data_IF_887322684308
#
_entry.id   IF_887322684308
#
_cell.length_a   1.000
_cell.length_b   1.000
_cell.length_c   1.000
_cell.angle_alpha   90.00
_cell.angle_beta   90.00
_cell.angle_gamma   90.00
#
_symmetry.space_group_name_H-M   'P 1'
#
loop_
_entity.id
_entity.type
_entity.pdbx_description
1 polymer ?
#
# COMPACT_ATOMS: atom_id res chain seq x y z
N UNK A 1 -53.29 -9.72 12.82
CA UNK A 1 -53.75 -10.78 13.34
C UNK A 1 -53.27 -12.04 12.82
N UNK A 2 -52.58 -12.90 13.27
CA UNK A 2 -51.36 -14.06 13.21
C UNK A 2 -50.00 -13.70 12.69
N UNK A 3 -49.24 -14.09 13.10
CA UNK A 3 -48.07 -14.42 13.24
C UNK A 3 -47.63 -16.09 13.31
N UNK A 4 -46.68 -16.42 12.55
CA UNK A 4 -46.04 -17.55 12.26
C UNK A 4 -45.46 -17.96 13.44
N UNK A 5 -45.23 -19.36 13.87
CA UNK A 5 -44.47 -20.02 14.88
C UNK A 5 -43.36 -20.28 15.18
N UNK A 6 -42.53 -19.69 16.51
CA UNK A 6 -40.81 -20.60 16.32
C UNK A 6 -40.86 -22.19 16.49
N UNK A 7 -39.89 -22.94 15.70
CA UNK A 7 -39.78 -24.23 15.69
C UNK A 7 -38.07 -24.18 16.40
N UNK A 8 -38.82 -25.55 18.01
CA UNK A 8 -38.14 -25.76 18.50
C UNK A 8 -36.77 -26.14 17.73
N UNK A 9 -35.72 -26.29 18.10
CA UNK A 9 -34.65 -27.38 17.46
C UNK A 9 -33.97 -28.15 19.28
N UNK A 10 -34.89 -29.42 19.22
CA UNK A 10 -33.92 -30.05 20.90
C UNK A 10 -32.88 -30.60 20.18
N UNK A 11 -31.97 -30.78 20.71
CA UNK A 11 -29.72 -30.60 20.98
C UNK A 11 -30.46 -32.68 21.50
N UNK A 12 -29.94 -33.56 20.71
CA UNK A 12 -29.38 -34.57 21.05
C UNK A 12 -28.17 -34.66 21.12
N UNK A 13 -28.05 -35.13 22.43
CA UNK A 13 -26.92 -35.72 23.21
C UNK A 13 -26.08 -36.94 22.62
N UNK A 14 -25.30 -36.67 22.19
CA UNK A 14 -24.56 -38.39 21.84
C UNK A 14 -23.39 -38.42 23.42
N UNK A 15 -23.12 -39.10 24.24
CA UNK A 15 -22.33 -39.67 25.23
C UNK A 15 -21.45 -40.32 24.34
N UNK A 16 -20.19 -40.29 24.65
CA UNK A 16 -19.13 -41.58 24.20
C UNK A 16 -18.14 -41.62 25.28
N UNK A 17 -18.65 -42.88 25.81
CA UNK A 17 -18.23 -43.80 26.86
C UNK A 17 -16.27 -43.45 27.19
N UNK A 18 -16.10 -43.05 28.52
CA UNK A 18 -14.89 -43.41 29.50
C UNK A 18 -14.25 -44.89 29.60
N UNK A 19 -13.48 -45.41 28.94
CA UNK A 19 -12.60 -46.94 28.68
C UNK A 19 -11.72 -46.78 29.87
N UNK A 20 -11.80 -47.59 30.62
CA UNK A 20 -11.19 -47.62 31.88
C UNK A 20 -9.13 -48.18 31.85
N UNK A 21 -8.28 -47.07 33.07
CA UNK A 21 -6.99 -47.34 32.77
C UNK A 21 -6.29 -48.83 33.38
N UNK A 22 -5.46 -49.24 32.83
CA UNK A 22 -4.34 -50.22 33.77
C UNK A 22 -3.41 -49.45 34.30
N UNK A 23 -3.34 -49.73 35.79
CA UNK A 23 -2.13 -49.42 36.18
C UNK A 23 -0.74 -50.26 35.66
N UNK A 24 0.29 -49.94 36.17
CA UNK A 24 2.05 -50.47 36.17
C UNK A 24 2.94 -49.88 36.72
N UNK A 25 2.66 -50.65 38.03
CA UNK A 25 3.98 -50.17 39.19
C UNK A 25 4.98 -49.08 38.99
N UNK A 26 5.53 -48.67 39.99
CA UNK A 26 6.68 -48.24 40.63
C UNK A 26 7.62 -48.78 40.88
N UNK A 27 8.84 -48.33 40.23
CA UNK A 27 10.35 -48.63 40.59
C UNK A 27 11.03 -47.04 41.08
N UNK A 28 11.37 -47.15 42.23
CA UNK A 28 12.33 -46.12 42.89
C UNK A 28 13.50 -46.31 42.39
N UNK A 29 14.33 -45.06 42.15
CA UNK A 29 15.78 -45.15 42.71
C UNK A 29 16.01 -43.31 42.42
N UNK A 30 16.44 -42.86 42.93
CA UNK A 30 17.47 -41.50 43.35
C UNK A 30 18.76 -41.49 43.50
N UNK A 31 19.56 -40.60 43.69
CA UNK A 31 19.43 -39.58 42.57
C UNK A 31 21.15 -38.93 41.92
N UNK A 32 20.56 -38.61 40.71
CA UNK A 32 22.50 -38.10 40.58
C UNK A 32 21.82 -36.20 39.83
N UNK A 33 22.76 -35.15 40.90
CA UNK A 33 22.59 -34.28 40.22
C UNK A 33 22.89 -33.23 39.22
N UNK A 34 22.12 -32.18 39.37
CA UNK A 34 21.37 -31.35 38.57
C UNK A 34 22.59 -30.89 37.82
N UNK A 35 22.12 -30.69 36.39
CA UNK A 35 22.72 -29.64 35.63
C UNK A 35 21.89 -28.32 35.19
N UNK A 36 21.63 -27.64 36.41
CA UNK A 36 21.16 -26.02 35.80
C UNK A 36 21.54 -25.82 34.00
N UNK A 37 20.43 -26.04 33.27
CA UNK A 37 20.69 -25.02 32.07
C UNK A 37 20.17 -24.05 32.15
N UNK A 38 21.55 -23.32 32.44
CA UNK A 38 21.43 -21.65 32.15
C UNK A 38 20.93 -21.16 31.05
N UNK A 39 19.36 -21.09 30.98
CA UNK A 39 18.83 -20.08 29.11
C UNK A 39 20.12 -19.04 29.38
N UNK A 40 20.77 -18.92 28.69
CA UNK A 40 21.73 -17.60 27.66
C UNK A 40 20.64 -16.79 27.32
N UNK A 41 20.86 -15.41 27.84
CA UNK A 41 19.80 -14.39 27.25
C UNK A 41 19.82 -14.66 25.49
N UNK A 42 18.97 -14.53 24.87
CA UNK A 42 18.79 -14.86 23.76
C UNK A 42 19.57 -13.14 23.35
N UNK A 43 20.65 -13.26 22.34
CA UNK A 43 21.56 -12.42 21.64
C UNK A 43 20.91 -11.76 21.06
N UNK A 44 21.23 -10.40 21.68
CA UNK A 44 20.83 -8.91 20.94
C UNK A 44 20.30 -9.08 19.35
N UNK A 45 19.47 -9.17 18.61
CA UNK A 45 20.07 -9.49 17.41
C UNK A 45 20.29 -8.42 16.48
N UNK A 46 20.77 -9.02 15.57
CA UNK A 46 21.99 -8.41 14.48
C UNK A 46 20.71 -6.99 14.73
N UNK A 47 21.38 -5.70 14.19
CA UNK A 47 20.77 -4.33 13.57
C UNK A 47 19.64 -4.89 12.97
N UNK A 48 18.19 -4.43 12.60
CA UNK A 48 17.41 -4.61 11.71
C UNK A 48 17.88 -3.62 11.02
N UNK A 49 18.71 -3.65 9.91
CA UNK A 49 18.55 -2.52 8.86
C UNK A 49 17.83 -2.44 7.83
N UNK A 50 16.36 -2.22 8.03
CA UNK A 50 15.07 -2.40 6.96
C UNK A 50 15.48 -0.96 6.38
N UNK A 51 15.72 -1.01 4.98
CA UNK A 51 15.83 0.32 3.85
C UNK A 51 14.28 0.65 3.71
N UNK A 52 13.92 -0.09 3.51
CA UNK A 52 12.20 0.32 3.51
C UNK A 52 11.50 0.26 4.38
N UNK A 53 10.36 1.03 4.86
CA UNK A 53 8.84 0.96 5.87
C UNK A 53 7.99 1.14 4.59
N UNK A 54 6.84 0.10 4.92
CA UNK A 54 5.58 0.27 4.13
C UNK A 54 4.61 -0.06 5.33
N UNK A 55 4.14 1.57 5.92
CA UNK A 55 2.90 2.01 6.89
C UNK A 55 1.47 1.66 5.89
N UNK A 56 0.37 0.54 6.36
CA UNK A 56 -0.28 0.48 5.67
C UNK A 56 -1.29 -0.62 6.54
N UNK A 57 -2.02 -1.26 5.14
CA UNK A 57 -2.96 -2.38 5.60
C UNK A 57 -2.12 -3.45 5.74
N UNK A 58 -3.19 -4.84 6.21
CA UNK A 58 -2.94 -5.72 6.36
C UNK A 58 -4.22 -6.59 6.55
N UNK A 59 -4.58 -7.13 5.51
CA UNK A 59 -5.56 -7.76 5.23
C UNK A 59 -5.72 -9.56 4.93
N UNK A 60 -7.06 -10.45 5.46
CA UNK A 60 -7.16 -11.38 5.13
C UNK A 60 -8.10 -11.48 4.16
N UNK A 61 -7.99 -11.44 3.16
CA UNK A 61 -9.29 -11.20 2.14
C UNK A 61 -9.95 -13.39 1.63
N UNK A 62 -11.11 -12.96 1.53
CA UNK A 62 -12.13 -14.28 1.33
C UNK A 62 -12.56 -14.24 0.25
N UNK A 63 -12.12 -14.90 -0.95
CA UNK A 63 -12.63 -15.21 -2.51
C UNK A 63 -13.72 -16.37 -2.27
N UNK A 64 -15.14 -16.22 -1.99
CA UNK A 64 -16.55 -16.83 -2.25
C UNK A 64 -16.87 -17.20 -3.65
N UNK A 65 -16.26 -18.35 -4.15
CA UNK A 65 -16.74 -18.44 -5.98
C UNK A 65 -18.18 -19.63 -5.86
N UNK A 66 -19.21 -18.81 -6.30
CA UNK A 66 -20.51 -19.59 -6.18
C UNK A 66 -20.20 -20.60 -6.92
N UNK A 67 -20.29 -22.08 -6.78
CA UNK A 67 -20.51 -23.46 -7.42
C UNK A 67 -21.98 -23.29 -7.78
N UNK A 68 -22.12 -23.57 -9.47
CA UNK A 68 -23.28 -23.63 -9.67
C UNK A 68 -23.85 -25.41 -9.67
N UNK A 69 -25.34 -25.61 -9.05
CA UNK A 69 -25.53 -27.22 -9.08
C UNK A 69 -25.60 -27.62 -10.53
N UNK A 70 -25.17 -28.61 -10.67
CA UNK A 70 -25.36 -29.39 -12.32
C UNK A 70 -26.70 -29.23 -13.07
N UNK A 71 -27.38 -29.23 -12.32
CA UNK A 71 -29.26 -29.69 -12.57
C UNK A 71 -29.75 -28.27 -12.54
N UNK A 72 -29.10 -27.04 -12.28
CA UNK A 72 -29.42 -25.44 -12.36
C UNK A 72 -28.55 -24.78 -13.27
N UNK A 73 -29.49 -23.93 -14.06
CA UNK A 73 -29.11 -23.13 -15.14
C UNK A 73 -28.39 -21.57 -14.09
N UNK A 74 -28.55 -21.47 -12.78
CA UNK A 74 -28.47 -20.41 -11.92
C UNK A 74 -26.92 -20.53 -12.09
N UNK A 75 -26.89 -19.29 -12.52
CA UNK A 75 -25.28 -18.65 -12.37
C UNK A 75 -24.66 -17.95 -11.42
N UNK A 76 -25.84 -17.11 -10.43
CA UNK A 76 -25.72 -17.00 -9.38
C UNK A 76 -26.08 -16.94 -7.81
N UNK A 77 -25.37 -17.13 -6.86
CA UNK A 77 -26.37 -17.53 -5.80
C UNK A 77 -28.02 -16.54 -5.50
N UNK A 78 -28.50 -17.75 -5.08
CA UNK A 78 -29.95 -17.26 -4.43
C UNK A 78 -29.64 -16.41 -2.45
N UNK A 79 -30.42 -15.27 -2.62
CA UNK A 79 -30.73 -14.66 -1.32
C UNK A 79 -31.55 -15.48 -0.71
N UNK A 80 -31.24 -15.22 1.06
CA UNK A 80 -31.67 -15.91 2.20
C UNK A 80 -31.65 -17.13 2.11
N UNK A 81 -30.87 -18.28 1.68
CA UNK A 81 -30.31 -19.60 1.74
C UNK A 81 -28.49 -19.88 1.86
N UNK A 82 -28.64 -20.71 2.00
CA UNK A 82 -27.32 -21.09 1.78
C UNK A 82 -26.68 -21.26 0.59
N UNK A 83 -25.78 -21.30 0.02
CA UNK A 83 -25.29 -21.83 -1.35
C UNK A 83 -23.50 -22.67 -1.48
N UNK A 84 -23.62 -23.06 -2.17
CA UNK A 84 -22.25 -24.11 -2.48
C UNK A 84 -21.45 -22.93 -2.77
N UNK A 85 -20.38 -22.63 -2.46
CA UNK A 85 -18.98 -22.57 -2.68
C UNK A 85 -17.69 -22.83 -2.90
N UNK A 86 -16.76 -22.47 -3.50
CA UNK A 86 -15.22 -22.39 -2.96
C UNK A 86 -14.96 -21.10 -2.76
N UNK A 87 -14.30 -21.28 -1.17
CA UNK A 87 -13.88 -19.82 -0.48
C UNK A 87 -12.49 -20.24 -0.56
N UNK A 88 -11.86 -19.55 -1.41
CA UNK A 88 -10.01 -19.46 -1.00
C UNK A 88 -10.16 -18.25 -0.03
N UNK A 89 -8.60 -18.12 1.10
CA UNK A 89 -8.22 -17.21 1.78
C UNK A 89 -7.16 -16.95 1.33
N UNK A 90 -6.84 -15.88 1.29
CA UNK A 90 -4.97 -15.31 1.07
C UNK A 90 -5.12 -14.01 1.88
N UNK A 91 -3.55 -13.57 2.15
CA UNK A 91 -3.30 -12.30 2.31
C UNK A 91 -3.41 -11.28 1.51
N UNK A 92 -4.03 -10.07 1.88
CA UNK A 92 -3.99 -8.70 1.08
C UNK A 92 -3.81 -7.76 1.90
N UNK A 93 -4.43 -6.83 1.92
CA UNK A 93 -4.29 -5.00 2.12
C UNK A 93 -2.95 -4.49 1.15
N UNK A 94 -3.35 -3.12 0.70
CA UNK A 94 -2.12 -2.41 -0.12
C UNK A 94 -0.59 -2.36 0.63
N UNK A 95 -0.74 -2.41 1.83
CA UNK A 95 0.42 -2.41 2.73
C UNK A 95 0.98 -3.42 2.45
N UNK A 96 0.31 -4.50 2.49
CA UNK A 96 0.94 -5.87 3.12
C UNK A 96 1.74 -6.35 1.06
N UNK A 97 0.68 -6.19 0.43
CA UNK A 97 1.14 -6.16 -1.11
C UNK A 97 2.06 -5.79 -1.68
N UNK A 98 2.42 -3.83 -1.30
CA UNK A 98 3.68 -3.38 -1.90
C UNK A 98 4.87 -4.11 -0.53
N UNK A 99 4.63 -4.22 0.45
CA UNK A 99 5.80 -4.76 1.03
C UNK A 99 5.98 -5.72 0.31
N UNK A 100 5.53 -6.66 0.45
CA UNK A 100 5.91 -8.21 0.11
C UNK A 100 5.89 -7.99 -1.78
N UNK A 101 5.47 -7.12 -2.40
CA UNK A 101 6.42 -6.90 -3.58
C UNK A 101 7.78 -6.69 -3.79
N UNK A 102 7.82 -5.26 -2.67
CA UNK A 102 9.29 -4.95 -2.40
C UNK A 102 10.73 -5.97 -2.01
N UNK A 103 9.76 -6.64 -0.94
CA UNK A 103 10.96 -7.98 -0.59
C UNK A 103 11.22 -9.06 -2.10
N UNK A 104 10.06 -9.54 -2.41
CA UNK A 104 10.22 -10.46 -3.53
C UNK A 104 11.27 -9.88 -4.37
N UNK A 105 11.27 -8.59 -4.60
CA UNK A 105 12.06 -7.48 -5.59
C UNK A 105 13.51 -7.25 -5.03
N UNK A 106 13.37 -8.24 -3.49
CA UNK A 106 14.78 -8.19 -2.93
C UNK A 106 15.23 -6.71 -1.81
N UNK A 107 14.40 -5.87 -1.64
CA UNK A 107 14.63 -5.03 -0.96
C UNK A 107 14.20 -5.36 0.58
N UNK A 108 15.07 -4.95 1.68
CA UNK A 108 14.92 -4.74 2.99
C UNK A 108 13.81 -4.33 3.47
N UNK A 109 12.50 -4.89 3.71
CA UNK A 109 11.27 -4.32 4.17
C UNK A 109 11.22 -4.46 5.50
N UNK A 110 10.35 -3.59 6.26
CA UNK A 110 9.22 -3.82 7.41
C UNK A 110 8.00 -3.17 6.97
N UNK A 111 6.85 -3.78 7.11
CA UNK A 111 5.83 -3.88 7.43
C UNK A 111 5.41 -2.89 8.78
N UNK A 112 4.54 -2.17 8.62
CA UNK A 112 4.04 -1.34 10.23
C UNK A 112 2.45 -1.60 9.81
N UNK A 113 1.99 -2.56 10.29
CA UNK A 113 0.29 -2.70 10.26
C UNK A 113 0.26 -2.90 11.35
N UNK A 114 -1.22 -3.65 11.82
CA UNK A 114 -2.10 -3.99 13.02
C UNK A 114 -2.98 -5.35 12.80
N UNK A 115 -2.61 -6.16 13.63
CA UNK A 115 -3.74 -7.44 13.63
C UNK A 115 -4.65 -7.14 14.78
N UNK A 116 -5.70 -7.93 15.03
CA UNK A 116 -6.61 -8.01 16.01
C UNK A 116 -5.48 -9.86 16.74
N UNK A 117 -5.89 -9.65 18.25
CA UNK A 117 -6.04 -10.98 19.15
C UNK A 117 -6.86 -12.45 18.75
N UNK A 118 -6.92 -12.35 17.58
CA UNK A 118 -8.29 -13.19 16.76
C UNK A 118 -7.66 -14.26 15.78
N UNK A 119 -8.80 -14.80 15.44
CA UNK A 119 -8.13 -16.34 14.46
C UNK A 119 -7.30 -15.76 12.91
N UNK A 120 -8.15 -14.76 12.61
CA UNK A 120 -7.73 -14.17 11.38
C UNK A 120 -6.17 -13.57 11.14
N UNK A 121 -6.02 -13.17 12.38
CA UNK A 121 -4.52 -11.98 13.14
C UNK A 121 -3.18 -13.05 13.15
N UNK A 122 -3.89 -14.38 14.00
CA UNK A 122 -3.02 -15.39 13.92
C UNK A 122 -2.48 -15.91 12.66
N UNK A 123 -3.33 -16.10 11.64
CA UNK A 123 -3.26 -17.03 10.20
C UNK A 123 -2.54 -16.24 9.74
N UNK A 124 -2.97 -14.50 9.33
CA UNK A 124 -2.25 -13.25 8.55
C UNK A 124 -0.53 -13.43 8.98
N UNK A 125 -0.38 -13.58 10.21
CA UNK A 125 0.94 -13.88 10.83
C UNK A 125 1.72 -14.52 10.57
N UNK A 126 1.31 -16.05 10.68
CA UNK A 126 1.74 -17.29 10.18
C UNK A 126 2.15 -17.46 8.83
N UNK A 127 0.80 -16.71 7.93
CA UNK A 127 1.17 -16.64 6.72
C UNK A 127 2.53 -15.91 6.04
N UNK A 128 2.39 -14.65 6.48
CA UNK A 128 3.22 -13.63 6.16
C UNK A 128 4.86 -14.28 6.73
N UNK A 129 4.94 -14.86 7.72
CA UNK A 129 5.82 -15.30 8.22
C UNK A 129 6.73 -16.90 7.13
N UNK A 130 5.36 -17.62 6.89
CA UNK A 130 5.35 -18.46 5.84
C UNK A 130 6.35 -18.20 4.43
N UNK A 131 5.99 -16.46 4.29
CA UNK A 131 6.23 -15.98 2.98
C UNK A 131 7.75 -15.86 2.86
N UNK A 132 8.60 -15.75 4.00
CA UNK A 132 9.83 -15.35 4.35
C UNK A 132 9.64 -13.62 4.89
N UNK A 133 8.08 -13.23 5.03
CA UNK A 133 8.89 -11.79 5.41
C UNK A 133 8.67 -11.65 7.23
N UNK A 134 9.21 -10.53 7.23
CA UNK A 134 9.15 -10.28 8.76
C UNK A 134 7.75 -9.73 9.46
N UNK A 135 7.50 -10.35 10.43
CA UNK A 135 6.37 -9.50 11.58
C UNK A 135 6.61 -8.98 12.69
N UNK A 136 7.85 -8.11 12.56
CA UNK A 136 8.18 -7.31 13.83
C UNK A 136 7.71 -5.77 13.62
N UNK A 137 7.32 -5.90 12.69
CA UNK A 137 6.21 -4.37 12.56
C UNK A 137 4.64 -4.69 12.53
N UNK A 138 4.60 -6.17 12.78
CA UNK A 138 2.72 -6.07 13.14
C UNK A 138 2.99 -5.72 14.56
N UNK A 139 1.94 -5.16 15.03
CA UNK A 139 1.34 -5.12 16.16
C UNK A 139 -0.18 -6.32 16.18
N UNK A 140 0.11 -7.32 17.53
CA UNK A 140 -1.25 -7.21 18.22
C UNK A 140 -2.06 -6.25 18.95
N UNK A 141 -3.07 -5.98 18.37
CA UNK A 141 -3.95 -5.17 19.23
C UNK A 141 -5.05 -6.08 19.76
N UNK A 142 -4.90 -5.44 21.21
CA UNK A 142 -5.97 -5.94 22.46
C UNK A 142 -6.91 -5.30 22.45
N UNK A 143 -7.74 -6.16 23.45
CA UNK A 143 -9.19 -4.60 23.98
C UNK A 143 -8.13 -3.55 25.17
N UNK A 144 -8.20 -2.18 25.20
CA UNK A 144 -7.95 -2.16 26.49
C UNK A 144 -8.22 -1.95 27.79
N UNK A 145 -9.64 -2.83 27.75
CA UNK A 145 -10.45 -2.89 29.17
C UNK A 145 -11.32 -3.90 28.75
N UNK A 146 -11.91 -4.61 29.74
CA UNK A 146 -13.40 -5.46 29.70
C UNK A 146 -14.61 -5.26 28.45
N UNK A 147 -14.74 -3.98 28.76
CA UNK A 147 -16.05 -3.30 28.07
C UNK A 147 -15.50 -2.44 26.69
N UNK A 148 -14.15 -2.43 26.31
CA UNK A 148 -13.42 -1.98 24.91
C UNK A 148 -14.24 -3.08 23.83
N UNK A 149 -14.40 -2.83 22.99
CA UNK A 149 -14.69 -3.70 21.59
C UNK A 149 -13.44 -3.92 21.04
N UNK A 150 -13.49 -5.45 21.17
CA UNK A 150 -12.08 -6.27 20.62
C UNK A 150 -11.69 -5.77 19.24
N UNK A 151 -10.96 -5.72 19.28
CA UNK A 151 -10.37 -5.24 17.64
C UNK A 151 -9.91 -6.26 17.12
N UNK A 152 -10.45 -6.21 16.00
CA UNK A 152 -10.56 -7.11 14.53
C UNK A 152 -9.14 -6.82 13.96
N UNK A 153 -8.87 -8.19 13.00
CA UNK A 153 -8.07 -7.80 11.97
C UNK A 153 -9.41 -7.77 10.93
N UNK A 154 -8.08 -6.80 10.07
CA UNK A 154 -8.81 -6.69 8.75
C UNK A 154 -9.26 -7.65 8.04
N UNK A 155 -10.41 -7.51 7.23
CA UNK A 155 -11.03 -8.88 6.62
C UNK A 155 -11.24 -8.07 5.40
N UNK A 156 -11.38 -8.66 4.03
CA UNK A 156 -12.44 -8.45 2.77
C UNK A 156 -12.85 -9.81 2.05
N UNK A 157 -14.37 -9.77 2.32
CA UNK A 157 -14.92 -10.61 1.27
C UNK A 157 -15.34 -10.25 0.05
N UNK A 158 -15.21 -10.91 -0.82
CA UNK A 158 -15.62 -11.32 -1.99
C UNK A 158 -16.27 -12.29 -2.37
N UNK A 159 -17.60 -12.53 -2.87
CA UNK A 159 -18.68 -13.00 -3.20
C UNK A 159 -18.84 -12.67 -5.06
N UNK A 160 -18.28 -13.84 -5.60
CA UNK A 160 -18.27 -14.22 -7.36
C UNK A 160 -19.74 -14.89 -7.91
N UNK A 161 -19.89 -14.39 -8.50
CA UNK A 161 -20.51 -15.08 -9.56
C UNK A 161 -19.84 -16.77 -10.36
N UNK A 162 -21.22 -17.57 -11.01
CA UNK A 162 -20.23 -18.94 -10.99
C UNK A 162 -19.16 -18.50 -12.60
N UNK A 163 -19.47 -17.75 -12.97
CA UNK A 163 -18.24 -16.63 -14.08
C UNK A 163 -16.84 -16.25 -13.74
N UNK A 164 -16.94 -15.83 -12.09
CA UNK A 164 -16.30 -15.42 -10.93
C UNK A 164 -16.34 -13.61 -11.28
N UNK A 165 -17.42 -13.56 -11.36
CA UNK A 165 -17.62 -12.15 -11.76
C UNK A 165 -18.13 -11.66 -10.47
N UNK A 166 -17.26 -10.22 -9.95
CA UNK A 166 -17.73 -10.05 -8.08
C UNK A 166 -19.44 -9.55 -8.59
N UNK A 167 -20.29 -10.28 -7.62
CA UNK A 167 -21.24 -9.48 -7.45
C UNK A 167 -21.60 -8.47 -5.92
N UNK A 168 -20.46 -8.91 -4.64
CA UNK A 168 -20.66 -8.26 -3.51
C UNK A 168 -19.15 -8.00 -2.64
N UNK A 169 -18.79 -7.10 -2.41
CA UNK A 169 -17.54 -6.75 -1.57
C UNK A 169 -17.86 -6.21 -0.37
N UNK A 170 -17.23 -7.01 0.64
CA UNK A 170 -17.38 -6.14 2.19
C UNK A 170 -16.05 -6.57 2.84
N UNK A 171 -15.59 -4.77 3.40
CA UNK A 171 -14.53 -4.66 3.73
C UNK A 171 -14.87 -4.12 5.65
N UNK A 172 -13.90 -4.83 6.68
CA UNK A 172 -13.95 -4.23 7.70
C UNK A 172 -12.47 -4.05 7.92
N UNK A 173 -12.19 -3.03 7.99
CA UNK A 173 -10.87 -2.05 8.12
C UNK A 173 -10.56 -0.93 9.46
N UNK A 174 -11.53 -1.78 10.23
CA UNK A 174 -11.97 -0.37 11.08
C UNK A 174 -10.84 -0.49 12.35
N UNK A 175 -9.71 -1.53 12.27
CA UNK A 175 -8.77 -1.49 13.07
C UNK A 175 -7.58 -0.42 13.05
N UNK A 176 -7.55 -0.36 11.80
CA UNK A 176 -6.25 1.10 11.21
C UNK A 176 -7.25 2.31 11.33
N UNK A 177 -8.69 2.65 11.39
CA UNK A 177 -9.54 3.74 11.40
C UNK A 177 -9.80 4.73 12.98
N UNK A 178 -8.95 4.21 13.89
CA UNK A 178 -9.34 4.64 14.98
C UNK A 178 -8.47 5.61 15.20
N UNK A 179 -9.13 7.01 15.39
CA UNK A 179 -8.89 8.36 15.29
C UNK A 179 -8.62 8.96 16.77
N UNK A 180 -9.20 8.45 17.89
CA UNK A 180 -9.03 9.09 19.26
C UNK A 180 -7.80 8.84 19.51
N UNK A 181 -7.35 9.83 20.36
CA UNK A 181 -6.03 10.08 20.76
C UNK A 181 -5.69 9.49 21.87
N UNK A 182 -6.11 8.54 22.82
CA UNK A 182 -6.48 7.52 23.62
C UNK A 182 -6.90 6.09 23.09
N UNK A 183 -7.01 6.12 21.65
CA UNK A 183 -6.99 4.56 20.62
C UNK A 183 -5.40 4.08 20.92
N UNK A 184 -5.92 2.31 21.10
CA UNK A 184 -4.90 1.51 20.92
C UNK A 184 -3.90 1.88 19.89
N UNK A 185 -4.53 2.40 18.49
CA UNK A 185 -3.48 2.96 17.47
C UNK A 185 -2.51 4.12 17.32
N UNK A 186 -2.99 4.80 18.37
CA UNK A 186 -2.04 6.48 18.48
C UNK A 186 -1.32 5.88 19.64
N UNK A 187 -1.64 5.34 20.79
CA UNK A 187 -0.48 4.57 21.29
C UNK A 187 0.51 3.64 20.84
N UNK A 188 0.28 2.57 19.89
CA UNK A 188 1.02 1.97 19.05
C UNK A 188 1.69 2.36 18.40
N UNK A 189 1.66 3.74 17.88
CA UNK A 189 2.47 4.55 16.91
C UNK A 189 3.17 5.09 17.14
N UNK A 190 3.34 5.64 18.98
CA UNK A 190 4.27 6.20 19.41
C UNK A 190 4.85 5.67 20.27
N UNK A 191 4.90 4.22 20.72
CA UNK A 191 5.76 3.31 21.62
C UNK A 191 5.56 1.77 20.83
N UNK A 192 5.35 1.90 20.14
CA UNK A 192 5.63 0.31 19.07
C UNK A 192 6.48 1.12 17.46
N UNK A 193 5.88 2.04 17.05
CA UNK A 193 6.39 2.18 15.12
C UNK A 193 7.57 2.96 15.56
N UNK A 194 7.27 4.61 16.09
CA UNK A 194 7.93 5.05 16.18
C UNK A 194 9.24 4.93 16.38
N UNK A 195 9.49 4.41 17.44
CA UNK A 195 10.64 4.10 18.01
C UNK A 195 11.64 3.17 16.59
N UNK A 196 11.00 2.39 16.26
CA UNK A 196 11.75 1.45 15.23
C UNK A 196 12.10 2.26 14.06
N UNK A 197 11.11 3.32 13.30
CA UNK A 197 11.82 3.86 12.74
C UNK A 197 12.96 4.64 12.75
N UNK A 198 12.86 5.19 14.31
CA UNK A 198 14.29 6.10 14.80
C UNK A 198 15.11 5.45 14.68
N UNK A 199 15.23 3.93 15.31
CA UNK A 199 16.17 3.11 15.26
C UNK A 199 16.79 2.40 13.93
N UNK A 200 15.98 2.46 13.21
CA UNK A 200 15.98 1.27 11.40
C UNK A 200 16.47 2.77 10.71
N UNK A 201 15.90 4.11 10.75
CA UNK A 201 16.50 4.91 9.75
C UNK A 201 16.40 4.91 8.21
N UNK A 202 15.31 3.95 8.22
CA UNK A 202 14.51 3.70 6.66
C UNK A 202 15.01 4.88 5.60
N UNK A 203 15.64 4.84 4.48
CA UNK A 203 15.61 5.69 3.53
C UNK A 203 14.14 5.92 2.74
N UNK A 204 13.18 4.95 2.89
CA UNK A 204 12.46 5.03 2.28
C UNK A 204 11.10 4.85 3.34
N UNK A 205 9.81 5.46 3.25
CA UNK A 205 8.33 4.92 3.94
C UNK A 205 7.61 5.21 2.50
N UNK A 206 7.17 3.92 2.73
CA UNK A 206 5.68 3.69 1.95
C UNK A 206 4.66 3.76 2.79
N UNK A 207 3.45 5.01 2.75
CA UNK A 207 2.37 5.44 3.30
C UNK A 207 1.18 4.96 2.53
N UNK A 208 0.44 3.69 2.55
CA UNK A 208 -1.11 3.42 2.01
C UNK A 208 -1.99 4.79 2.98
N UNK A 209 -2.90 5.11 1.79
CA UNK A 209 -3.82 5.73 2.70
C UNK A 209 -5.28 5.16 3.11
N UNK A 210 -4.98 3.36 3.33
CA UNK A 210 -5.77 2.67 4.61
C UNK A 210 -5.85 3.59 5.74
N UNK A 211 -4.43 4.65 6.16
CA UNK A 211 -4.51 5.44 7.37
C UNK A 211 -5.51 6.64 7.46
N UNK A 212 -6.36 6.97 8.27
CA UNK A 212 -6.35 8.19 8.36
C UNK A 212 -6.29 9.66 8.22
N UNK A 213 -6.40 10.08 8.02
CA UNK A 213 -5.53 11.42 7.71
C UNK A 213 -4.81 12.29 8.38
N UNK A 214 -5.04 11.75 10.29
CA UNK A 214 -4.27 12.36 11.18
C UNK A 214 -2.96 11.34 11.39
N UNK A 215 -3.39 10.03 10.99
CA UNK A 215 -1.83 8.64 10.85
C UNK A 215 -1.67 9.10 9.87
N UNK A 216 -1.81 10.13 8.88
CA UNK A 216 -1.03 9.64 7.42
C UNK A 216 0.05 11.59 7.96
N UNK A 217 -0.33 12.32 8.77
CA UNK A 217 0.25 13.08 8.88
C UNK A 217 1.38 13.08 10.37
N UNK A 218 0.90 11.96 11.28
CA UNK A 218 1.88 11.53 11.96
C UNK A 218 2.91 10.46 11.53
N UNK A 219 2.82 9.88 10.75
CA UNK A 219 4.00 8.98 9.95
C UNK A 219 4.81 10.03 9.01
N UNK A 220 4.08 11.15 8.12
CA UNK A 220 4.99 11.64 7.34
C UNK A 220 5.78 12.83 8.52
N UNK A 221 5.37 13.13 9.23
CA UNK A 221 6.27 14.34 10.16
C UNK A 221 7.45 13.15 10.71
N UNK A 222 6.96 12.04 11.15
CA UNK A 222 8.12 11.26 12.00
C UNK A 222 9.08 10.53 10.32
N UNK A 223 8.33 10.57 8.94
CA UNK A 223 9.66 9.91 8.43
C UNK A 223 10.62 11.62 8.03
N UNK A 224 9.81 12.95 8.34
CA UNK A 224 10.48 13.77 7.66
C UNK A 224 11.81 14.14 8.72
N UNK A 225 11.30 13.79 10.14
CA UNK A 225 12.45 13.89 11.15
C UNK A 225 13.55 13.13 11.01
N UNK A 226 13.53 11.82 10.09
CA UNK A 226 14.68 11.16 9.89
C UNK A 226 15.12 11.18 8.37
N UNK A 227 14.37 12.21 7.74
CA UNK A 227 15.16 12.77 6.56
C UNK A 227 14.43 11.21 5.31
N UNK A 228 13.96 10.52 5.55
CA UNK A 228 13.50 9.42 4.44
C UNK A 228 12.40 9.66 3.30
N UNK A 229 12.44 9.20 2.53
CA UNK A 229 12.03 9.36 1.77
C UNK A 229 10.47 9.03 1.46
N UNK A 230 9.32 9.70 1.37
CA UNK A 230 7.85 8.96 1.71
C UNK A 230 7.48 9.33 0.12
N UNK A 231 6.84 7.80 -0.03
CA UNK A 231 5.80 7.13 -1.15
C UNK A 231 4.75 7.13 -0.76
N UNK A 232 3.61 8.02 -1.60
CA UNK A 232 2.49 7.98 -0.80
C UNK A 232 1.45 6.61 -1.81
N UNK A 233 1.00 5.91 -2.02
CA UNK A 233 0.20 5.36 -2.65
C UNK A 233 -1.34 5.39 -1.93
N UNK A 234 -2.36 5.75 -3.23
CA UNK A 234 -3.68 6.49 -3.18
C UNK A 234 -4.96 5.76 -2.61
N UNK A 235 -4.47 3.62 -3.07
CA UNK A 235 -5.73 3.32 -2.94
C UNK A 235 -6.41 3.43 -3.13
N UNK A 236 -7.54 4.27 -3.34
CA UNK A 236 -8.65 4.36 -4.16
C UNK A 236 -9.12 5.74 -3.73
N UNK A 237 -9.92 6.16 -4.98
CA UNK A 237 -10.60 7.60 -5.64
C UNK A 237 -11.14 8.03 -4.56
N UNK A 238 -11.60 7.76 -3.05
CA UNK A 238 -12.16 7.79 -1.82
C UNK A 238 -11.00 8.24 -0.79
N UNK A 239 -10.07 7.21 -0.89
CA UNK A 239 -8.98 7.37 0.28
C UNK A 239 -8.26 8.11 0.17
N UNK A 240 -7.24 8.43 -1.47
CA UNK A 240 -6.68 9.20 -2.38
C UNK A 240 -6.56 10.63 -1.40
N UNK A 241 -8.25 11.07 -1.22
CA UNK A 241 -8.37 12.59 -0.82
C UNK A 241 -7.96 12.78 0.89
N UNK A 242 -7.68 12.16 1.39
CA UNK A 242 -6.82 12.19 2.93
C UNK A 242 -5.67 12.90 2.99
N UNK A 243 -4.70 12.59 2.00
CA UNK A 243 -3.62 13.57 2.14
C UNK A 243 -3.78 15.11 2.18
N UNK A 244 -4.56 15.39 1.68
CA UNK A 244 -4.64 16.83 1.04
C UNK A 244 -6.02 17.41 2.38
N UNK A 245 -6.72 16.57 3.11
CA UNK A 245 -7.23 16.75 4.53
C UNK A 245 -6.66 16.69 5.80
N UNK A 246 -5.32 17.12 5.99
CA UNK A 246 -4.60 16.75 7.22
C UNK A 246 -5.44 17.67 8.35
N UNK A 247 -5.47 17.16 9.94
CA UNK A 247 -6.17 17.96 10.74
C UNK A 247 -5.44 18.79 11.22
N UNK A 248 -5.98 20.21 11.34
CA UNK A 248 -5.07 21.52 12.35
C UNK A 248 -4.18 21.39 13.21
N UNK A 249 -3.15 21.92 13.38
CA UNK A 249 -2.52 22.85 11.99
C UNK A 249 -1.76 22.36 11.55
N UNK A 250 -1.86 20.80 10.93
CA UNK A 250 -0.90 20.66 10.00
C UNK A 250 -1.27 20.21 8.35
N UNK A 251 0.01 21.16 7.88
CA UNK A 251 -0.42 21.42 6.46
C UNK A 251 0.50 20.18 5.95
N UNK A 252 0.36 19.97 4.62
CA UNK A 252 1.43 19.01 3.58
C UNK A 252 2.46 20.41 2.96
N UNK A 253 3.66 19.98 3.32
CA UNK A 253 5.00 21.10 3.05
C UNK A 253 5.00 21.12 1.21
N UNK A 254 5.16 22.42 1.08
CA UNK A 254 5.29 22.43 -0.66
C UNK A 254 6.98 22.30 -0.68
N UNK A 255 7.25 22.59 -2.01
CA UNK A 255 8.50 23.23 -2.45
C UNK A 255 9.19 23.92 -1.93
N UNK A 256 10.69 24.12 -1.58
CA UNK A 256 11.63 23.27 -1.70
C UNK A 256 11.62 22.10 -0.52
N UNK A 257 10.50 22.26 0.00
CA UNK A 257 10.42 21.15 1.57
C UNK A 257 8.94 20.44 1.39
N UNK A 258 8.82 19.34 0.21
CA UNK A 258 7.94 18.75 -0.16
C UNK A 258 7.50 17.10 1.23
N UNK A 259 6.37 17.11 1.80
CA UNK A 259 6.68 16.54 2.39
C UNK A 259 6.25 15.10 1.75
N UNK A 260 6.11 15.12 0.89
CA UNK A 260 5.50 13.44 0.20
C UNK A 260 6.74 13.67 -1.09
N UNK A 261 7.63 12.83 -1.59
CA UNK A 261 8.57 12.64 -2.81
C UNK A 261 7.85 12.23 -3.92
N UNK A 262 7.12 11.26 -3.60
CA UNK A 262 6.32 9.92 -4.58
C UNK A 262 4.91 9.90 -4.34
N UNK A 263 4.53 9.66 -5.69
CA UNK A 263 2.88 9.50 -5.42
C UNK A 263 3.15 8.60 -6.19
N UNK A 264 1.66 7.26 -5.91
CA UNK A 264 1.83 6.27 -7.49
C UNK A 264 -0.22 6.09 -7.92
N UNK A 265 -0.44 7.16 -7.58
CA UNK A 265 -1.63 7.21 -8.73
C UNK A 265 -2.18 6.31 -9.97
N UNK A 266 -3.38 5.86 -9.42
CA UNK A 266 -3.98 5.90 -10.99
C UNK A 266 -4.52 7.58 -11.35
N UNK A 267 -4.98 6.98 -12.33
CA UNK A 267 -6.09 8.40 -13.32
C UNK A 267 -6.99 8.99 -12.43
N UNK A 268 -7.95 8.53 -11.69
CA UNK A 268 -9.01 8.36 -10.80
C UNK A 268 -9.21 8.86 -9.31
N UNK A 269 -8.18 8.72 -8.80
CA UNK A 269 -7.27 8.96 -7.34
C UNK A 269 -6.49 9.61 -7.74
N UNK A 270 -5.63 10.63 -9.38
CA UNK A 270 -4.81 11.93 -9.60
C UNK A 270 -5.96 12.88 -9.28
N UNK A 271 -7.11 12.19 -10.43
CA UNK A 271 -8.03 13.47 -10.29
C UNK A 271 -8.89 13.62 -8.94
N UNK A 272 -9.09 12.26 -8.00
CA UNK A 272 -9.47 13.02 -6.80
C UNK A 272 -8.70 13.84 -5.93
N UNK A 273 -7.29 13.33 -6.14
CA UNK A 273 -6.34 14.23 -5.23
C UNK A 273 -6.37 15.61 -5.10
N UNK A 274 -6.01 15.51 -6.87
CA UNK A 274 -6.50 16.93 -7.46
C UNK A 274 -7.51 17.86 -6.67
N UNK A 275 -8.37 17.41 -7.10
CA UNK A 275 -9.92 18.14 -6.33
C UNK A 275 -9.86 18.23 -5.01
N UNK A 276 -9.41 17.03 -4.11
CA UNK A 276 -9.23 17.62 -2.73
C UNK A 276 -8.40 18.52 -2.42
N UNK A 277 -7.35 19.02 -3.23
CA UNK A 277 -6.25 20.00 -3.05
C UNK A 277 -6.62 21.06 -3.30
N UNK A 278 -7.70 21.88 -4.19
CA UNK A 278 -8.86 22.54 -4.92
C UNK A 278 -9.67 22.44 -3.42
N UNK A 279 -10.20 21.75 -3.19
CA UNK A 279 -10.93 21.77 -2.17
C UNK A 279 -10.81 22.60 -0.35
N UNK A 280 -9.32 22.04 -0.53
CA UNK A 280 -8.60 22.40 1.06
C UNK A 280 -8.28 23.84 0.86
N UNK A 281 -8.42 24.31 -0.40
CA UNK A 281 -7.64 25.46 -0.27
C UNK A 281 -6.31 25.52 -0.84
N UNK A 282 -5.62 24.55 -0.13
CA UNK A 282 -4.26 23.89 -0.88
C UNK A 282 -3.80 24.50 -2.25
N UNK A 283 -4.04 24.78 -3.24
CA UNK A 283 -4.35 25.56 -4.40
C UNK A 283 -4.10 26.92 -4.70
N UNK A 284 -4.46 27.50 -3.33
CA UNK A 284 -4.36 29.06 -3.36
C UNK A 284 -3.65 29.62 -2.29
N UNK A 285 -2.70 28.75 -1.77
CA UNK A 285 -1.63 28.93 -0.75
C UNK A 285 -0.52 29.87 -1.59
N UNK A 286 0.09 31.03 -1.19
CA UNK A 286 1.10 31.53 -1.18
C UNK A 286 2.19 30.83 -1.46
N UNK A 287 2.60 30.15 -1.12
CA UNK A 287 3.71 28.73 -1.04
C UNK A 287 3.66 28.00 -2.18
N UNK A 288 2.33 27.73 -2.65
CA UNK A 288 2.24 26.83 -3.34
C UNK A 288 2.36 27.72 -4.66
N UNK A 289 1.89 28.85 -4.71
CA UNK A 289 1.88 29.64 -6.46
C UNK A 289 3.35 30.10 -6.81
N UNK A 290 3.94 30.70 -5.35
CA UNK A 290 5.80 30.90 -5.62
C UNK A 290 6.28 29.38 -6.11
N UNK A 291 6.05 28.18 -6.05
CA UNK A 291 6.41 26.96 -6.37
C UNK A 291 5.61 27.06 -8.42
N UNK A 292 4.39 27.50 -8.22
CA UNK A 292 4.19 26.41 -9.67
C UNK A 292 4.18 27.90 -10.30
N UNK A 293 4.60 29.44 -10.45
CA UNK A 293 5.16 30.20 -11.35
C UNK A 293 6.53 29.65 -11.41
N UNK A 294 7.29 29.26 -10.60
CA UNK A 294 8.59 28.41 -10.77
C UNK A 294 9.16 27.54 -11.60
N UNK A 295 7.63 26.91 -11.64
CA UNK A 295 8.23 25.65 -12.83
C UNK A 295 8.38 26.27 -14.58
N UNK A 296 8.04 27.59 -14.69
CA UNK A 296 8.48 28.29 -16.01
C UNK A 296 7.58 27.57 -16.70
N UNK A 297 6.36 27.52 -16.87
CA UNK A 297 5.62 26.24 -17.81
C UNK A 297 5.44 27.87 -19.01
N UNK A 298 5.11 27.39 -19.89
CA UNK A 298 4.88 28.61 -20.81
C UNK A 298 3.23 28.69 -20.76
N UNK A 299 2.92 30.18 -21.00
CA UNK A 299 1.53 30.94 -20.71
C UNK A 299 0.85 30.67 -22.16
N UNK A 300 1.49 30.54 -23.06
CA UNK A 300 0.70 30.03 -24.82
C UNK A 300 1.92 28.48 -25.13
N UNK A 301 0.67 27.80 -25.88
CA UNK A 301 1.26 26.67 -26.37
C UNK A 301 1.65 25.44 -25.31
N UNK A 302 0.92 25.93 -24.34
CA UNK A 302 1.12 24.46 -23.18
C UNK A 302 0.41 23.15 -23.36
N UNK A 303 -0.52 23.37 -24.09
CA UNK A 303 -1.56 22.42 -24.46
C UNK A 303 -1.12 21.41 -25.62
N UNK A 304 -0.21 22.19 -26.44
CA UNK A 304 0.21 21.25 -27.83
C UNK A 304 1.63 20.45 -26.91
N UNK A 305 2.28 21.04 -26.10
CA UNK A 305 3.48 20.67 -25.29
C UNK A 305 3.43 19.13 -24.54
N UNK A 306 1.83 19.48 -24.30
CA UNK A 306 1.33 18.28 -23.48
C UNK A 306 1.04 17.05 -23.93
N UNK A 307 0.43 17.95 -24.87
CA UNK A 307 -0.25 16.64 -26.01
C UNK A 307 1.36 15.97 -26.61
N UNK A 308 2.21 16.87 -27.08
CA UNK A 308 3.91 16.02 -27.48
C UNK A 308 3.76 14.79 -26.33
N UNK A 309 4.22 15.72 -24.95
CA UNK A 309 4.99 14.83 -23.71
C UNK A 309 4.25 13.52 -24.00
N UNK A 310 2.47 13.30 -23.91
CA UNK A 310 2.04 12.19 -23.63
C UNK A 310 0.78 12.13 -24.55
N UNK A 311 -0.16 12.50 -24.49
CA UNK A 311 -1.43 12.18 -25.68
C UNK A 311 -2.58 13.60 -26.15
N UNK A 312 -3.12 13.48 -27.24
CA UNK A 312 -4.48 14.82 -26.78
C UNK A 312 -5.30 14.20 -25.78
N UNK A 313 -5.60 12.78 -26.23
CA UNK A 313 -6.79 11.97 -24.95
C UNK A 313 -6.44 12.05 -23.68
N UNK A 314 -5.38 12.12 -22.94
CA UNK A 314 -5.03 12.59 -22.17
C UNK A 314 -4.67 13.91 -21.28
N UNK A 315 -4.46 14.61 -22.68
CA UNK A 315 -4.93 16.06 -22.33
C UNK A 315 -6.22 16.76 -21.87
N UNK A 316 -7.00 16.19 -22.73
CA UNK A 316 -8.69 16.02 -22.70
C UNK A 316 -9.30 15.75 -21.35
N UNK A 317 -8.54 14.85 -20.83
CA UNK A 317 -8.87 14.05 -19.57
C UNK A 317 -7.98 14.74 -18.37
N UNK A 318 -7.52 16.06 -18.78
CA UNK A 318 -6.83 16.78 -17.88
C UNK A 318 -5.82 16.00 -16.67
N UNK A 319 -5.00 14.71 -17.16
CA UNK A 319 -4.16 14.06 -16.57
C UNK A 319 -2.36 15.13 -16.35
N UNK A 320 -2.39 15.84 -17.42
CA UNK A 320 -0.78 16.23 -17.01
C UNK A 320 -1.17 17.51 -16.56
N UNK A 321 -2.00 17.98 -16.64
CA UNK A 321 -2.28 19.30 -16.34
C UNK A 321 -2.23 19.36 -14.63
N UNK A 322 -3.65 18.37 -14.10
CA UNK A 322 -3.74 17.81 -12.52
C UNK A 322 -2.29 17.63 -11.56
N UNK A 323 -1.56 16.57 -12.60
CA UNK A 323 0.13 16.30 -12.14
C UNK A 323 0.77 17.66 -12.01
N UNK A 324 0.97 18.09 -13.11
CA UNK A 324 1.21 19.72 -12.86
C UNK A 324 0.86 20.50 -11.47
N UNK A 325 -0.06 20.72 -11.52
CA UNK A 325 -0.48 21.62 -10.38
C UNK A 325 -0.59 20.63 -9.07
N UNK A 326 -0.20 19.26 -8.84
CA UNK A 326 0.35 18.62 -7.53
C UNK A 326 1.49 18.72 -7.28
N UNK A 327 2.41 18.86 -8.78
CA UNK A 327 3.81 18.87 -8.19
C UNK A 327 4.67 19.59 -7.13
N UNK A 328 4.40 21.21 -6.92
CA UNK A 328 4.29 21.44 -6.00
C UNK A 328 4.66 21.04 -4.09
N UNK A 329 3.68 20.16 -4.07
CA UNK A 329 3.49 18.99 -3.01
C UNK A 329 4.38 17.74 -2.88
N UNK A 330 4.13 17.15 -4.59
CA UNK A 330 4.75 15.99 -4.72
C UNK A 330 5.11 15.94 -5.81
N UNK A 331 6.80 16.27 -5.64
CA UNK A 331 8.01 16.75 -6.71
C UNK A 331 8.12 15.30 -8.04
N UNK A 332 7.19 14.40 -7.30
CA UNK A 332 7.66 12.96 -8.46
C UNK A 332 6.42 12.47 -8.35
N UNK A 333 5.39 12.07 -9.49
CA UNK A 333 3.94 11.50 -9.57
C UNK A 333 4.46 10.27 -10.66
N UNK A 334 3.81 8.81 -10.39
CA UNK A 334 3.95 8.17 -11.13
C UNK A 334 2.30 7.90 -11.33
N UNK A 335 1.79 8.19 -12.65
CA UNK A 335 0.46 8.17 -12.81
C UNK A 335 0.13 6.65 -13.30
N UNK A 336 -0.81 5.88 -13.03
CA UNK A 336 -0.93 4.13 -13.78
C UNK A 336 -2.13 4.39 -14.82
N UNK A 337 -2.09 4.31 -15.59
CA UNK A 337 -2.60 4.63 -16.89
C UNK A 337 -3.52 3.33 -17.26
N UNK A 338 -3.09 1.64 -16.96
CA UNK A 338 -3.57 0.73 -16.80
C UNK A 338 -2.63 0.76 -18.48
N UNK A 339 -3.29 -0.16 -19.76
CA UNK A 339 -2.98 -0.83 -20.84
C UNK A 339 -2.20 0.67 -21.84
N UNK A 340 -1.96 1.88 -21.02
CA UNK A 340 -1.58 3.18 -21.65
C UNK A 340 -0.39 3.04 -20.97
N UNK A 341 -0.05 2.58 -19.77
CA UNK A 341 1.56 2.23 -19.30
C UNK A 341 1.22 3.63 -18.39
N UNK A 342 2.43 3.94 -18.00
CA UNK A 342 2.56 5.31 -16.84
C UNK A 342 2.89 6.79 -17.21
N UNK A 343 1.92 7.45 -17.05
CA UNK A 343 2.99 8.84 -16.81
C UNK A 343 3.34 9.16 -15.53
N UNK A 344 4.78 9.70 -15.65
CA UNK A 344 6.39 10.10 -15.02
C UNK A 344 5.94 11.40 -15.18
N UNK A 345 5.96 12.21 -14.20
CA UNK A 345 5.94 13.88 -13.98
C UNK A 345 6.79 14.32 -13.14
N UNK A 346 7.73 14.76 -13.18
CA UNK A 346 8.90 15.49 -12.13
C UNK A 346 9.15 16.97 -12.01
N UNK A 347 9.12 17.39 -10.94
CA UNK A 347 9.86 18.72 -10.72
C UNK A 347 11.29 18.06 -10.49
N UNK A 348 12.33 19.49 -10.72
CA UNK A 348 13.59 18.71 -10.95
C UNK A 348 14.34 19.97 -10.59
N UNK A 349 14.99 19.92 -9.42
CA UNK A 349 16.33 20.59 -8.71
C UNK A 349 17.13 21.15 -10.14
N UNK A 350 17.44 22.50 -9.51
CA UNK A 350 18.43 23.40 -10.72
C UNK A 350 19.49 22.12 -10.42
N UNK A 351 20.15 22.69 -11.46
CA UNK A 351 21.56 21.58 -11.87
C UNK A 351 21.18 20.01 -12.30
N UNK A 352 19.78 19.74 -12.17
CA UNK A 352 19.94 18.46 -12.70
C UNK A 352 20.42 18.32 -13.80
N UNK A 353 21.01 17.36 -14.38
CA UNK A 353 21.74 17.23 -15.39
C UNK A 353 20.93 16.61 -16.72
N UNK A 354 19.83 15.90 -16.35
CA UNK A 354 18.49 15.77 -17.47
C UNK A 354 17.89 17.25 -18.28
N UNK A 355 18.44 18.58 -17.55
CA UNK A 355 17.33 19.67 -18.16
C UNK A 355 19.01 20.13 -18.88
N UNK A 356 20.11 19.87 -19.15
CA UNK A 356 20.89 19.61 -20.48
C UNK A 356 21.48 18.60 -20.94
N UNK A 357 20.89 17.47 -20.57
CA UNK A 357 20.94 16.02 -21.52
C UNK A 357 19.98 15.82 -22.79
N UNK A 358 20.99 15.65 -24.29
CA UNK A 358 20.19 15.67 -25.20
C UNK A 358 18.99 14.42 -25.50
N UNK A 359 19.31 13.66 -24.69
CA UNK A 359 18.39 12.21 -24.22
C UNK A 359 17.04 12.49 -23.91
N UNK A 360 17.17 13.79 -22.96
CA UNK A 360 16.08 13.86 -21.64
C UNK A 360 15.17 15.22 -22.68
N UNK A 361 15.94 16.03 -23.71
CA UNK A 361 15.29 17.03 -24.30
C UNK A 361 14.09 17.12 -24.52
N UNK A 362 13.32 16.32 -25.38
CA UNK A 362 12.26 15.71 -25.56
C UNK A 362 11.11 15.64 -24.39
N UNK A 363 11.34 15.43 -23.14
CA UNK A 363 10.60 15.22 -22.04
C UNK A 363 10.69 16.15 -20.97
N UNK A 364 11.76 16.96 -21.09
CA UNK A 364 11.72 18.39 -20.40
C UNK A 364 10.84 19.33 -21.07
N UNK A 365 9.25 19.00 -20.51
CA UNK A 365 8.40 20.69 -20.51
C UNK A 365 8.86 21.91 -20.26
N UNK A 366 9.64 22.30 -18.91
CA UNK A 366 10.12 23.71 -18.94
C UNK A 366 11.41 23.58 -18.32
N UNK A 367 12.16 24.27 -18.50
CA UNK A 367 13.64 25.00 -18.23
C UNK A 367 13.92 26.15 -17.52
N UNK A 368 13.97 25.88 -16.38
CA UNK A 368 14.44 27.49 -15.06
C UNK A 368 15.43 28.13 -15.87
N UNK A 369 15.91 29.13 -15.70
CA UNK A 369 17.08 29.45 -16.73
C UNK A 369 18.47 29.45 -15.53
N UNK A 370 18.32 29.45 -14.47
CA UNK A 370 19.04 29.43 -12.94
C UNK A 370 18.61 28.86 -12.01
N UNK A 371 18.04 28.54 -11.23
CA UNK A 371 17.87 27.92 -9.83
C UNK A 371 17.75 29.33 -8.96
N UNK A 372 17.62 30.34 -9.06
CA UNK A 372 17.78 31.66 -8.06
C UNK A 372 17.05 31.12 -6.81
N UNK A 373 16.87 32.45 -5.78
CA UNK A 373 15.78 32.63 -4.86
C UNK A 373 14.29 32.54 -5.14
N UNK A 374 14.53 33.42 -6.29
CA UNK A 374 13.15 33.38 -6.86
C UNK A 374 12.64 32.42 -7.26
N UNK A 375 13.45 31.40 -7.70
CA UNK A 375 12.98 30.16 -8.84
C UNK A 375 12.79 28.96 -7.91
N UNK A 376 12.59 29.44 -5.86
CA UNK A 376 12.80 28.44 -5.27
C UNK A 376 14.02 27.04 -5.22
N UNK A 377 14.67 27.09 -6.16
CA UNK A 377 15.75 26.12 -6.83
C UNK A 377 15.22 25.26 -7.47
N UNK A 378 14.45 25.34 -8.62
CA UNK A 378 13.35 24.81 -9.48
C UNK A 378 14.80 24.74 -11.12
N UNK A 379 14.58 23.83 -11.36
CA UNK A 379 15.23 23.62 -12.48
C UNK A 379 14.33 23.49 -13.79
N UNK A 380 13.53 22.69 -13.92
CA UNK A 380 12.38 22.64 -14.70
C UNK A 380 11.31 21.57 -14.27
N UNK A 381 10.85 21.16 -15.59
CA UNK A 381 9.58 19.73 -15.24
C UNK A 381 10.10 18.61 -16.48
N UNK A 382 10.16 17.73 -15.90
CA UNK A 382 10.38 16.60 -16.81
C UNK A 382 8.47 15.59 -17.02
N UNK A 383 8.05 15.19 -18.17
CA UNK A 383 7.30 14.70 -18.28
C UNK A 383 7.49 13.63 -19.58
N UNK A 384 7.27 12.13 -18.55
CA UNK A 384 7.06 10.86 -20.01
C UNK A 384 6.04 10.25 -20.08
N UNK A 385 5.50 9.92 -20.83
CA UNK A 385 4.44 8.84 -21.01
C UNK A 385 5.70 7.54 -21.55
N UNK A 386 5.56 6.56 -20.66
CA UNK A 386 6.17 5.09 -21.07
C UNK A 386 5.27 4.47 -20.80
N UNK A 387 4.79 3.83 -22.10
CA UNK A 387 3.97 2.67 -22.72
C UNK A 387 4.18 1.74 -22.07
N UNK A 388 2.39 0.80 -22.12
CA UNK A 388 2.86 -0.50 -21.51
C UNK A 388 3.89 -0.91 -21.96
N UNK A 389 4.92 -1.99 -20.70
CA UNK A 389 5.80 -2.71 -20.91
C UNK A 389 5.26 -4.28 -21.81
N UNK A 390 4.01 -4.57 -21.80
CA UNK A 390 3.58 -5.56 -22.33
C UNK A 390 1.79 -5.24 -22.56
N UNK A 391 1.67 -5.70 -23.25
CA UNK A 391 0.19 -5.72 -23.98
C UNK A 391 -0.36 -7.15 -22.92
N UNK A 392 -1.49 -7.10 -22.27
CA UNK A 392 -2.06 -8.54 -21.51
C UNK A 392 -3.74 -8.56 -22.39
N UNK A 393 -3.86 -9.66 -22.78
CA UNK A 393 -5.10 -10.40 -23.23
C UNK A 393 -5.92 -10.48 -22.43
N UNK A 394 -7.32 -10.05 -22.42
CA UNK A 394 -8.70 -9.90 -21.78
C UNK A 394 -8.23 -11.36 -21.22
N UNK A 395 -7.84 -12.71 -21.96
CA UNK A 395 -7.93 -13.98 -21.66
C UNK A 395 -6.72 -14.20 -20.79
N UNK A 396 -5.56 -14.06 -21.18
CA UNK A 396 -4.76 -13.76 -19.80
C UNK A 396 -4.65 -13.00 -18.29
N UNK A 397 -5.17 -12.24 -18.27
CA UNK A 397 -5.78 -11.51 -17.17
C UNK A 397 -6.48 -11.93 -15.94
N UNK A 398 -5.59 -12.52 -14.90
CA UNK A 398 -6.66 -13.38 -14.36
C UNK A 398 -6.93 -12.72 -12.57
N UNK A 399 -5.94 -11.79 -12.37
CA UNK A 399 -6.84 -10.66 -11.32
C UNK A 399 -6.07 -9.54 -11.29
N UNK A 400 -7.08 -8.36 -11.31
CA UNK A 400 -6.81 -7.11 -11.24
C UNK A 400 -5.72 -6.38 -9.57
N UNK A 401 -5.83 -7.45 -8.86
CA UNK A 401 -5.52 -7.09 -7.40
C UNK A 401 -4.36 -6.87 -7.46
N UNK A 402 -3.91 -5.81 -6.40
CA UNK A 402 -2.82 -6.00 -6.75
C UNK A 402 -1.55 -5.23 -7.28
N UNK A 403 -1.81 -5.23 -8.50
CA UNK A 403 -1.26 -4.93 -9.44
C UNK A 403 -0.98 -3.61 -9.49
N UNK A 404 -1.36 -2.03 -8.89
CA UNK A 404 -1.12 -1.11 -8.49
C UNK A 404 0.20 -1.60 -7.40
N UNK A 405 -0.64 -1.51 -6.39
CA UNK A 405 0.27 -2.21 -4.98
C UNK A 405 2.01 -2.90 -5.47
N UNK A 406 2.19 -4.01 -6.27
CA UNK A 406 2.69 -4.52 -7.16
C UNK A 406 3.90 -3.67 -7.78
N UNK A 407 3.77 -2.50 -8.56
CA UNK A 407 4.13 -1.26 -9.06
C UNK A 407 4.80 -0.41 -8.57
N UNK A 408 4.15 -0.17 -7.25
CA UNK A 408 4.46 0.47 -5.73
C UNK A 408 5.59 0.42 -5.77
N UNK A 409 5.35 -1.43 -5.19
CA UNK A 409 6.66 -1.98 -4.09
C UNK A 409 7.94 -2.31 -5.11
N UNK A 410 7.92 -2.40 -6.33
CA UNK A 410 8.80 -2.88 -6.98
C UNK A 410 9.72 -1.76 -7.20
N UNK A 411 9.18 -0.49 -7.80
CA UNK A 411 9.43 1.12 -8.20
C UNK A 411 10.31 0.94 -6.60
N UNK A 412 9.72 1.48 -5.46
CA UNK A 412 10.47 1.85 -4.28
C UNK A 412 11.72 0.77 -4.17
N UNK A 413 11.50 -0.52 -4.17
CA UNK A 413 12.29 -1.71 -4.48
C UNK A 413 13.75 -0.69 -4.69
N UNK A 414 13.83 -0.50 -6.37
CA UNK A 414 14.60 -0.19 -7.26
C UNK A 414 15.07 1.41 -6.85
N UNK A 415 14.57 2.45 -5.93
CA UNK A 415 14.84 3.47 -5.61
C UNK A 415 16.14 3.47 -4.39
N UNK A 416 15.18 2.19 -3.41
CA UNK A 416 15.85 1.95 -2.15
C UNK A 416 17.56 1.03 -2.56
N UNK A 417 17.30 0.27 -3.54
CA UNK A 417 18.68 0.00 -4.06
C UNK A 417 19.65 0.79 -4.23
N UNK A 418 19.32 1.89 -5.18
CA UNK A 418 20.57 2.60 -6.06
C UNK A 418 20.92 3.60 -5.46
N UNK A 419 19.70 3.81 -4.15
CA UNK A 419 19.88 5.04 -3.41
C UNK A 419 20.11 6.60 -3.58
N UNK A 420 20.63 7.54 -3.35
CA UNK A 420 20.61 8.89 -3.75
C UNK A 420 20.63 9.34 -5.51
N UNK A 421 21.60 8.16 -6.37
CA UNK A 421 21.48 8.15 -7.76
C UNK A 421 20.20 7.70 -8.80
N UNK A 422 19.61 7.32 -7.55
CA UNK A 422 18.35 6.48 -8.41
C UNK A 422 17.02 7.40 -9.09
N UNK A 423 16.74 7.22 -10.05
CA UNK A 423 15.80 8.21 -10.66
C UNK A 423 14.50 6.92 -10.97
N UNK A 424 13.35 7.72 -10.14
CA UNK A 424 11.37 6.86 -10.96
C UNK A 424 12.22 6.27 -12.45
N UNK A 425 12.49 7.03 -13.09
CA UNK A 425 12.43 6.52 -15.24
C UNK A 425 13.11 5.10 -15.27
N UNK A 426 13.84 5.27 -14.43
CA UNK A 426 14.88 3.78 -14.64
C UNK A 426 14.13 2.35 -14.13
N UNK A 427 13.22 2.78 -13.38
CA UNK A 427 12.60 1.61 -12.76
C UNK A 427 11.35 1.21 -13.06
N UNK A 428 10.41 2.33 -14.26
CA UNK A 428 9.29 2.31 -14.82
C UNK A 428 9.00 1.02 -15.42
N UNK A 429 10.08 0.55 -16.31
CA UNK A 429 9.55 -0.64 -17.27
C UNK A 429 9.70 -1.99 -16.13
N UNK A 430 10.34 -1.98 -15.11
CA UNK A 430 10.56 -3.40 -14.69
C UNK A 430 9.25 -3.41 -13.43
N UNK A 431 9.18 -2.19 -12.68
CA UNK A 431 8.09 -1.87 -12.23
C UNK A 431 6.67 -2.37 -13.03
N UNK A 432 6.62 -1.83 -14.61
CA UNK A 432 5.25 -2.42 -15.09
C UNK A 432 5.47 -3.84 -15.48
N UNK A 433 6.84 -4.56 -16.17
CA UNK A 433 6.82 -6.27 -15.95
C UNK A 433 6.05 -6.90 -14.60
N UNK A 434 6.64 -6.10 -13.43
CA UNK A 434 6.03 -6.71 -12.27
C UNK A 434 4.45 -6.60 -12.21
N UNK A 435 3.78 -5.92 -12.09
CA UNK A 435 2.25 -5.70 -12.33
C UNK A 435 1.89 -6.64 -13.88
N UNK A 436 2.35 -6.73 -14.54
CA UNK A 436 1.65 -7.53 -15.59
C UNK A 436 1.82 -9.12 -14.80
N UNK A 437 2.94 -9.23 -14.38
CA UNK A 437 3.12 -10.80 -14.02
C UNK A 437 2.30 -10.87 -12.92
N UNK A 438 1.85 -9.98 -11.83
CA UNK A 438 0.43 -9.44 -10.93
C UNK A 438 -0.44 -9.73 -11.83
N UNK A 439 -1.15 -9.15 -12.76
CA UNK A 439 -1.84 -9.65 -13.56
C UNK A 439 -2.56 -10.62 -13.76
N UNK A 440 -1.62 -11.58 -14.27
CA UNK A 440 -1.43 -12.77 -15.02
C UNK A 440 -1.51 -13.82 -13.60
N UNK A 441 -1.48 -13.62 -12.87
CA UNK A 441 -1.81 -14.63 -11.59
C UNK A 441 -2.75 -14.12 -10.74
N UNK A 442 -3.49 -15.78 -9.77
CA UNK A 442 -4.24 -15.58 -8.61
C UNK A 442 -4.07 -14.93 -7.18
N UNK A 443 -2.76 -14.56 -7.53
CA UNK A 443 -2.69 -14.09 -6.03
C UNK A 443 -2.45 -12.44 -6.38
N UNK A 444 -2.52 -11.59 -5.04
CA UNK A 444 -2.89 -9.86 -5.34
C UNK A 444 -1.02 -9.77 -5.43
N UNK A 445 -0.16 -10.31 -5.53
CA UNK A 445 1.28 -9.96 -5.76
C UNK A 445 1.70 -11.61 -6.27
N UNK A 446 2.15 -11.60 -7.61
CA UNK A 446 2.95 -12.87 -8.26
C UNK A 446 4.47 -13.28 -7.20
N UNK A 447 4.13 -14.28 -6.86
CA UNK A 447 5.50 -15.25 -6.63
C UNK A 447 6.65 -14.96 -7.20
N UNK A 448 6.28 -14.55 -8.37
CA UNK A 448 7.17 -14.74 -9.62
C UNK A 448 7.94 -13.70 -9.61
N UNK A 449 8.05 -12.69 -9.14
CA UNK A 449 8.56 -11.74 -9.26
C UNK A 449 10.12 -11.24 -8.84
N UNK A 450 10.17 -12.35 -8.07
CA UNK A 450 11.90 -12.85 -7.38
C UNK A 450 12.61 -12.83 -9.03
N UNK A 451 12.01 -13.42 -9.78
CA UNK A 451 12.61 -13.50 -11.25
C UNK A 451 13.41 -11.84 -11.99
N UNK A 452 12.65 -10.72 -11.56
CA UNK A 452 13.19 -9.76 -12.09
C UNK A 452 13.89 -8.42 -10.90
N UNK A 453 14.31 -9.58 -10.04
CA UNK A 453 14.94 -8.72 -9.38
C UNK A 453 16.30 -8.60 -9.84
N UNK A 454 17.09 -9.07 -10.12
CA UNK A 454 18.09 -8.86 -11.04
C UNK A 454 18.39 -7.90 -11.69
N UNK A 455 16.91 -7.14 -12.16
CA UNK A 455 17.13 -5.67 -13.21
C UNK A 455 16.61 -4.23 -12.60
N UNK A 456 16.72 -4.57 -11.29
CA UNK A 456 17.07 -3.47 -10.63
C UNK A 456 18.56 -3.10 -9.87
#
# INVERSE_FOLDING_TARGET
MTGPAASNYTSTGVSLGLGQSKHIHASTDKPSTGTTVSEAPHSVSEHDTSTVFVAGSLNVDLACDFIAETSSNAQSPELQTSNRAKIAQSLGGVGYNVARAAHLMGASVRLCSAVGDDLAGRAALAAMSGNGMRTTGIQTMRPANKEAETPRTSQYVAINDGRKDLMLAMADVSILEQTAEDSGIVKTFDNFWLPQLQQSQPTHLVLDANWPAAHIARWVTAAQAIGAHVTFEPVSTAKSTRLFHPPAPAKLGVWPNPSISLATPNQYELAAMHHAARESGALEREDWWLAIDALGLPSSGARTALALATSPGLVDQGVPQQTLQLLPFIPTIATKLGSRGVLVTQLLPAGDKRLSSGEYAPYILSRCANGTEDTLGVGGVYMRLFPAAETVEAEEAVSVNGVGDTFAGTLVAGLARQGKSARVEDFVGVAQRAACLTLKSSEAVSPGLGTLSMLL
#
